data_IF_945276313136
#
_entry.id   IF_945276313136
#
_cell.length_a   1.000
_cell.length_b   1.000
_cell.length_c   1.000
_cell.angle_alpha   90.00
_cell.angle_beta   90.00
_cell.angle_gamma   90.00
#
_symmetry.space_group_name_H-M   'P 1'
#
loop_
_entity.id
_entity.type
_entity.pdbx_description
1 polymer ?
#
# COMPACT_ATOMS: atom_id res chain seq x y z
N UNK A 1 24.27 -5.48 1.41
CA UNK A 1 23.04 -5.91 2.06
C UNK A 1 23.07 -7.31 2.51
N UNK A 2 22.49 -7.68 3.39
CA UNK A 2 22.79 -9.27 3.12
C UNK A 2 22.10 -9.77 1.78
N UNK A 3 22.20 -11.11 1.21
CA UNK A 3 21.66 -11.79 0.09
C UNK A 3 19.94 -12.01 0.49
N UNK A 4 19.65 -10.79 0.04
CA UNK A 4 17.72 -10.44 -0.05
C UNK A 4 17.75 -11.74 -0.86
N UNK A 5 16.99 -12.72 -0.81
CA UNK A 5 16.43 -14.08 -1.46
C UNK A 5 15.08 -13.15 -1.66
N UNK A 6 14.40 -12.85 -3.18
CA UNK A 6 13.38 -12.64 -3.40
C UNK A 6 12.37 -13.93 -4.10
N UNK A 7 11.16 -13.84 -3.74
CA UNK A 7 10.84 -15.05 -3.45
C UNK A 7 9.27 -14.08 -4.03
N UNK A 8 8.61 -15.09 -5.10
CA UNK A 8 7.31 -14.63 -5.58
C UNK A 8 6.43 -15.47 -4.57
N UNK A 9 4.91 -14.69 -4.38
CA UNK A 9 3.95 -14.78 -3.20
C UNK A 9 3.76 -16.13 -3.53
N UNK A 10 3.53 -17.09 -5.04
CA UNK A 10 3.36 -18.47 -5.29
C UNK A 10 4.15 -19.36 -4.38
N UNK A 11 5.53 -19.08 -4.36
CA UNK A 11 6.39 -19.63 -3.94
C UNK A 11 6.42 -19.87 -2.39
N UNK A 12 6.26 -18.48 -1.97
CA UNK A 12 5.62 -18.05 -0.54
C UNK A 12 4.70 -18.92 0.36
N UNK A 13 3.44 -18.81 -0.26
CA UNK A 13 2.34 -19.72 0.16
C UNK A 13 2.38 -21.35 -0.09
N UNK A 14 3.62 -21.63 -1.31
CA UNK A 14 3.44 -23.10 -1.90
C UNK A 14 3.34 -23.96 -0.53
N UNK A 15 2.84 -25.12 -0.20
CA UNK A 15 1.96 -26.20 0.51
C UNK A 15 1.67 -25.52 1.94
N UNK A 16 1.53 -24.61 2.12
CA UNK A 16 0.43 -23.88 3.27
C UNK A 16 -0.84 -24.74 3.00
N UNK A 17 -1.35 -25.26 4.25
CA UNK A 17 -3.02 -25.69 4.50
C UNK A 17 -3.84 -24.52 4.55
N UNK A 18 -5.02 -24.76 4.06
CA UNK A 18 -6.12 -23.86 4.50
C UNK A 18 -5.67 -22.67 5.91
N UNK A 19 -5.40 -23.07 6.74
CA UNK A 19 -5.04 -22.05 7.97
C UNK A 19 -3.96 -21.50 8.10
N UNK A 20 -3.07 -21.85 7.86
CA UNK A 20 -1.62 -21.40 7.37
C UNK A 20 -2.09 -20.10 6.50
N UNK A 21 -2.38 -20.20 5.45
CA UNK A 21 -2.88 -19.57 4.26
C UNK A 21 -3.70 -18.15 4.84
N UNK A 22 -4.98 -18.75 5.74
CA UNK A 22 -5.67 -17.15 6.01
C UNK A 22 -4.71 -16.37 7.06
N UNK A 23 -3.84 -16.86 8.15
CA UNK A 23 -3.25 -16.09 9.20
C UNK A 23 -2.37 -15.66 7.92
N UNK A 24 -1.40 -15.96 6.84
CA UNK A 24 -0.42 -15.56 6.01
C UNK A 24 -1.35 -14.27 5.12
N UNK A 25 -2.25 -14.37 5.12
CA UNK A 25 -2.86 -13.47 4.39
C UNK A 25 -3.30 -11.95 5.04
N UNK A 26 -3.83 -12.55 6.55
CA UNK A 26 -4.11 -11.68 7.69
C UNK A 26 -2.57 -10.76 7.51
N UNK A 27 -1.75 -11.43 8.29
CA UNK A 27 -0.34 -10.62 8.71
C UNK A 27 0.02 -9.97 7.56
N UNK A 28 -0.02 -10.15 6.24
CA UNK A 28 0.56 -9.57 5.23
C UNK A 28 -0.42 -8.12 4.88
N UNK A 29 -1.92 -8.31 5.22
CA UNK A 29 -2.49 -7.54 4.69
C UNK A 29 -2.42 -6.57 6.08
N UNK A 30 -2.08 -6.71 7.62
CA UNK A 30 -1.60 -5.60 8.31
C UNK A 30 -0.74 -5.05 8.57
N UNK A 31 0.71 -5.54 7.82
CA UNK A 31 1.77 -5.49 8.33
C UNK A 31 2.34 -4.79 6.30
N UNK A 32 1.61 -4.62 5.70
CA UNK A 32 1.98 -4.38 4.46
C UNK A 32 1.44 -3.50 3.29
N UNK A 33 -0.16 -4.35 3.38
CA UNK A 33 -0.60 -3.68 2.21
C UNK A 33 -1.66 -2.54 3.17
N UNK A 34 -1.88 -2.43 4.27
CA UNK A 34 -3.17 -1.92 5.10
C UNK A 34 -2.38 -0.01 5.56
N UNK A 35 -1.05 -0.16 5.51
CA UNK A 35 -0.15 0.67 5.98
C UNK A 35 0.23 1.41 4.31
N UNK A 36 0.23 1.17 3.54
CA UNK A 36 0.83 1.31 2.08
C UNK A 36 -0.64 1.46 1.60
N UNK A 37 -1.82 1.70 1.80
CA UNK A 37 -3.43 2.04 1.28
C UNK A 37 -3.48 3.36 1.91
N UNK A 38 -2.76 3.21 3.26
CA UNK A 38 -3.13 4.48 4.29
C UNK A 38 -2.57 5.82 3.67
N UNK A 39 -1.17 5.32 3.52
CA UNK A 39 0.14 6.17 2.84
C UNK A 39 -0.73 6.18 1.57
N UNK A 40 -0.84 5.88 0.32
CA UNK A 40 -1.70 6.30 -1.01
C UNK A 40 -3.17 7.13 -0.58
N UNK A 41 -4.19 6.50 0.43
CA UNK A 41 -5.36 7.64 0.76
C UNK A 41 -4.42 9.25 0.80
N UNK A 42 -3.30 9.04 1.94
CA UNK A 42 -2.84 10.20 2.50
C UNK A 42 -2.52 11.45 1.66
N UNK A 43 -1.42 10.91 0.53
CA UNK A 43 -0.76 11.50 -0.88
C UNK A 43 -2.15 11.81 -1.98
N UNK A 44 -3.18 10.92 -2.00
CA UNK A 44 -4.30 11.55 -2.70
C UNK A 44 -4.83 12.62 -2.04
N UNK A 45 -4.89 12.55 -0.90
CA UNK A 45 -5.77 14.26 -0.47
C UNK A 45 -4.77 15.35 -0.02
N UNK A 46 -3.56 15.07 -0.13
CA UNK A 46 -2.79 16.28 -0.50
C UNK A 46 -2.34 16.63 -2.24
N UNK A 47 -2.51 15.75 -2.95
CA UNK A 47 -2.88 15.87 -4.75
C UNK A 47 -4.31 16.92 -4.69
N UNK A 48 -5.11 16.50 -4.38
CA UNK A 48 -6.38 17.11 -4.33
C UNK A 48 -6.68 18.33 -3.66
N UNK A 49 -5.80 18.89 -2.31
CA UNK A 49 -5.62 19.85 -1.70
C UNK A 49 -5.03 20.45 -2.89
N UNK A 50 -3.94 20.38 -3.27
CA UNK A 50 -3.15 20.87 -4.09
C UNK A 50 -4.03 21.62 -5.21
N UNK A 51 -4.64 20.38 -6.13
CA UNK A 51 -5.58 20.70 -7.27
C UNK A 51 -6.72 21.90 -7.14
N UNK A 52 -7.35 22.06 -5.78
CA UNK A 52 -8.43 22.90 -5.18
C UNK A 52 -7.60 23.90 -4.98
N UNK A 53 -6.62 24.15 -4.16
CA UNK A 53 -5.49 25.67 -3.71
C UNK A 53 -5.48 26.42 -5.26
N UNK A 54 -4.71 25.89 -6.32
CA UNK A 54 -4.40 26.17 -7.73
C UNK A 54 -5.43 26.45 -8.28
N UNK A 55 -6.78 25.77 -7.97
CA UNK A 55 -7.85 26.60 -8.37
C UNK A 55 -8.57 27.90 -8.17
N UNK A 56 -8.16 28.37 -6.36
CA UNK A 56 -8.52 29.65 -6.08
C UNK A 56 -7.37 30.50 -6.70
N UNK A 57 -6.61 30.33 -7.21
CA UNK A 57 -5.36 31.51 -7.24
C UNK A 57 -5.04 32.03 -8.60
N UNK A 58 -6.24 31.50 -9.80
CA UNK A 58 -6.18 32.09 -11.50
C UNK A 58 -7.23 32.80 -11.37
N UNK A 59 -8.19 33.36 -10.36
CA UNK A 59 -9.31 34.32 -10.79
C UNK A 59 -8.62 35.93 -9.83
N UNK A 60 -8.07 35.93 -9.70
CA UNK A 60 -7.67 37.25 -8.97
C UNK A 60 -6.13 38.18 -9.88
N UNK A 61 -6.36 38.27 -11.43
CA UNK A 61 -5.21 38.71 -12.66
C UNK A 61 -6.29 39.13 -13.22
#
# INVERSE_FOLDING_TARGET
>A
MKDVKVITLQEAIKGMNEEELERFKKERYEKFIKPLMGLNMKTTDEVEKISQGEASTKCDQ
#
